data_IF_450645337367
#
_entry.id   IF_450645337367
#
_cell.length_a   1.000
_cell.length_b   1.000
_cell.length_c   1.000
_cell.angle_alpha   90.00
_cell.angle_beta   90.00
_cell.angle_gamma   90.00
#
_symmetry.space_group_name_H-M   'P 1'
#
loop_
_entity.id
_entity.type
_entity.pdbx_description
1 polymer ?
#
# COMPACT_ATOMS: atom_id res chain seq x y z
N UNK A 1 8.97 40.47 6.49
CA UNK A 1 8.87 40.43 7.90
C UNK A 1 9.92 39.41 8.77
N UNK A 2 10.35 39.93 10.39
CA UNK A 2 10.82 39.35 10.85
C UNK A 2 10.41 38.44 11.61
N UNK A 3 10.50 36.89 11.30
CA UNK A 3 9.91 35.96 11.40
C UNK A 3 10.94 35.90 13.16
N UNK A 4 9.89 35.99 14.44
CA UNK A 4 9.52 35.95 15.76
C UNK A 4 9.72 34.78 16.33
N UNK A 5 9.15 33.95 15.67
CA UNK A 5 9.30 32.32 15.96
C UNK A 5 9.63 31.49 14.33
N UNK A 6 9.94 30.23 14.70
CA UNK A 6 10.07 29.79 13.44
C UNK A 6 8.94 28.59 13.39
N UNK A 7 7.78 29.00 12.48
CA UNK A 7 7.11 27.66 12.32
C UNK A 7 7.36 26.82 10.78
N UNK A 8 7.39 25.67 10.88
CA UNK A 8 7.68 24.63 9.76
C UNK A 8 6.16 23.83 9.98
N UNK A 9 6.18 22.72 8.92
CA UNK A 9 4.91 22.12 8.70
C UNK A 9 5.54 20.78 8.87
N UNK A 10 4.92 19.77 9.82
CA UNK A 10 4.81 18.65 9.89
C UNK A 10 4.72 17.63 9.05
N UNK A 11 4.17 16.09 8.69
CA UNK A 11 3.76 15.47 8.02
C UNK A 11 2.43 15.31 7.45
N UNK A 12 2.20 16.00 8.47
CA UNK A 12 0.20 16.24 7.66
C UNK A 12 -0.18 17.56 7.10
N UNK A 13 1.34 18.21 6.55
CA UNK A 13 0.94 19.59 6.55
C UNK A 13 0.60 20.59 7.17
N UNK A 14 0.79 20.36 8.97
CA UNK A 14 0.11 21.20 9.95
C UNK A 14 1.07 22.39 10.43
N UNK A 15 0.78 23.27 10.56
CA UNK A 15 1.73 24.12 10.90
C UNK A 15 2.33 23.93 12.20
N UNK A 16 3.39 24.00 12.91
CA UNK A 16 3.87 23.56 14.02
C UNK A 16 5.25 24.21 14.28
N UNK A 17 5.72 24.49 16.03
CA UNK A 17 6.50 25.46 16.30
C UNK A 17 7.28 24.66 17.45
N UNK A 18 8.76 24.85 17.77
CA UNK A 18 9.40 24.46 18.90
C UNK A 18 8.86 24.85 20.38
N UNK A 19 8.57 23.92 20.92
CA UNK A 19 8.02 24.40 22.18
C UNK A 19 9.10 25.02 23.32
N UNK A 20 10.95 24.65 22.95
CA UNK A 20 11.55 25.51 23.40
C UNK A 20 11.67 26.88 22.89
N UNK A 21 11.61 27.35 21.52
CA UNK A 21 11.75 28.04 21.05
C UNK A 21 10.77 28.99 21.66
N UNK A 22 9.31 29.03 21.72
CA UNK A 22 7.99 29.30 22.24
C UNK A 22 8.74 29.96 23.87
N UNK A 23 9.06 29.01 24.55
CA UNK A 23 9.00 29.26 25.63
C UNK A 23 10.34 30.68 25.75
N UNK A 24 11.60 30.25 24.79
CA UNK A 24 12.94 31.46 25.12
C UNK A 24 12.18 32.72 24.91
N UNK A 25 11.08 32.47 23.46
CA UNK A 25 10.70 34.30 23.15
C UNK A 25 9.66 34.44 23.58
N UNK A 26 8.75 33.75 24.89
CA UNK A 26 8.22 34.51 25.61
C UNK A 26 8.65 34.63 26.76
N UNK A 27 10.33 34.78 27.41
CA UNK A 27 10.83 34.82 28.28
C UNK A 27 10.84 34.77 29.81
N UNK A 28 10.04 33.75 29.41
CA UNK A 28 9.46 32.66 30.96
C UNK A 28 10.83 32.78 31.14
N UNK A 29 10.76 33.09 32.65
CA UNK A 29 11.96 32.40 33.70
C UNK A 29 11.89 31.13 34.65
N UNK A 30 10.61 30.66 34.47
CA UNK A 30 10.99 29.42 34.86
C UNK A 30 11.54 28.60 33.91
N UNK A 31 12.46 27.40 34.38
CA UNK A 31 13.27 26.44 33.66
C UNK A 31 12.39 25.63 32.37
N UNK A 32 12.46 25.71 31.27
CA UNK A 32 11.60 24.94 30.59
C UNK A 32 11.02 23.56 31.34
N UNK A 33 11.71 22.61 31.85
CA UNK A 33 11.69 21.15 32.23
C UNK A 33 10.36 21.33 33.13
N UNK A 34 10.53 22.95 33.99
CA UNK A 34 9.63 22.73 34.94
C UNK A 34 8.08 23.43 34.64
N UNK A 35 8.35 24.47 33.37
CA UNK A 35 7.49 25.02 32.88
C UNK A 35 6.43 24.35 32.21
N UNK A 36 6.74 23.41 30.80
CA UNK A 36 6.24 22.76 30.06
C UNK A 36 5.18 21.41 30.54
N UNK A 37 5.66 20.94 31.62
CA UNK A 37 4.30 19.93 32.48
C UNK A 37 3.20 20.85 32.77
N UNK A 38 3.66 22.13 33.17
CA UNK A 38 2.63 22.82 34.07
C UNK A 38 1.44 23.78 32.60
N UNK A 39 2.06 23.91 31.18
CA UNK A 39 1.48 23.73 30.25
C UNK A 39 0.48 23.06 30.18
N UNK A 40 1.00 21.58 30.12
CA UNK A 40 0.15 20.71 29.52
C UNK A 40 -0.63 19.96 30.08
N UNK A 41 -0.59 20.88 31.64
CA UNK A 41 -2.35 20.64 32.63
C UNK A 41 -2.71 21.28 32.04
N UNK A 42 -3.03 22.41 31.30
CA UNK A 42 -4.04 23.32 30.84
C UNK A 42 -5.33 22.72 29.83
N UNK A 43 -5.07 21.13 29.78
CA UNK A 43 -6.07 20.09 28.61
C UNK A 43 -5.50 20.29 27.54
N UNK A 44 -3.86 20.31 27.19
CA UNK A 44 -3.71 19.26 26.18
C UNK A 44 -3.13 17.66 26.14
N UNK A 45 -3.26 17.50 25.25
CA UNK A 45 -3.42 16.03 24.66
C UNK A 45 -1.30 16.03 23.91
N UNK A 46 -1.01 14.61 24.67
CA UNK A 46 0.35 14.24 23.63
C UNK A 46 -0.28 13.67 22.25
N UNK A 47 0.37 13.50 21.27
CA UNK A 47 0.04 13.20 19.83
C UNK A 47 -1.02 13.73 19.22
N UNK A 48 -1.90 14.88 20.14
CA UNK A 48 -2.73 15.53 19.54
C UNK A 48 -2.58 17.02 18.75
N UNK A 49 -2.03 17.60 20.49
CA UNK A 49 -2.03 18.80 20.76
C UNK A 49 -0.10 19.39 20.26
N UNK A 50 0.88 18.74 20.88
CA UNK A 50 2.23 18.14 20.86
C UNK A 50 2.62 16.87 20.57
N UNK A 51 3.98 16.91 20.15
CA UNK A 51 4.74 15.49 20.09
C UNK A 51 5.99 15.80 21.28
N UNK A 52 6.80 14.85 21.95
CA UNK A 52 7.62 14.61 22.50
C UNK A 52 8.61 14.12 21.79
N UNK A 53 10.14 14.05 21.56
CA UNK A 53 11.09 13.99 21.16
C UNK A 53 12.55 14.17 21.91
N UNK A 54 13.35 13.27 21.37
CA UNK A 54 14.55 13.68 22.30
C UNK A 54 15.61 14.48 21.30
N UNK A 55 16.07 15.60 21.88
CA UNK A 55 16.91 16.30 21.05
C UNK A 55 18.36 15.57 20.59
N UNK A 56 18.86 16.12 19.58
CA UNK A 56 20.72 15.26 19.41
C UNK A 56 21.64 16.13 20.68
N UNK A 57 22.27 14.94 20.96
CA UNK A 57 22.73 15.72 22.00
C UNK A 57 24.37 15.63 21.56
N UNK A 58 25.41 16.69 21.16
CA UNK A 58 26.88 16.39 21.22
C UNK A 58 27.94 15.40 22.58
N UNK A 59 26.96 15.62 23.67
CA UNK A 59 27.91 14.69 24.47
C UNK A 59 26.83 15.13 25.85
N UNK A 60 26.36 13.77 26.50
CA UNK A 60 25.63 14.00 27.71
C UNK A 60 24.11 13.51 27.66
N UNK A 61 23.52 13.29 28.38
CA UNK A 61 21.89 12.48 28.48
C UNK A 61 21.02 13.55 27.33
N UNK A 62 20.83 13.26 26.77
CA UNK A 62 19.36 13.94 25.56
C UNK A 62 17.94 14.56 26.14
N UNK A 63 17.69 15.91 26.34
CA UNK A 63 17.01 16.64 26.79
C UNK A 63 15.38 16.26 25.66
N UNK A 64 14.51 16.35 26.53
CA UNK A 64 12.96 15.76 26.02
C UNK A 64 12.73 17.22 25.32
N UNK A 65 12.58 17.45 24.04
CA UNK A 65 11.94 18.63 23.94
C UNK A 65 10.34 18.35 22.92
N UNK A 66 9.91 19.31 23.06
CA UNK A 66 7.93 18.97 22.15
C UNK A 66 7.95 19.97 20.64
N UNK A 67 7.37 19.58 20.17
CA UNK A 67 6.91 20.38 18.86
C UNK A 67 5.42 20.64 19.33
N UNK A 68 4.66 21.50 19.09
CA UNK A 68 3.70 22.08 19.51
C UNK A 68 2.75 21.88 17.92
N UNK A 69 1.43 22.47 17.81
CA UNK A 69 0.58 22.58 16.56
C UNK A 69 0.39 24.35 17.37
N UNK A 70 0.12 24.40 15.95
CA UNK A 70 -0.07 26.37 16.12
C UNK A 70 -1.06 26.80 17.26
N UNK A 71 -2.42 25.95 17.26
CA UNK A 71 -3.76 25.95 18.27
C UNK A 71 -2.69 26.37 19.72
N UNK A 72 -2.30 24.81 20.19
CA UNK A 72 -1.51 24.82 21.54
C UNK A 72 -0.88 26.21 21.61
N UNK A 73 0.27 27.04 20.92
CA UNK A 73 0.89 27.54 20.85
C UNK A 73 0.11 28.96 20.90
N UNK A 74 -0.73 29.36 20.51
CA UNK A 74 -1.81 30.67 20.45
C UNK A 74 -2.16 30.75 21.79
N UNK A 75 -2.62 29.86 22.42
CA UNK A 75 -3.14 29.50 23.88
C UNK A 75 -2.04 29.45 25.11
N UNK A 76 -1.27 28.72 24.90
CA UNK A 76 0.15 28.74 25.48
C UNK A 76 0.67 30.81 25.71
N UNK A 77 0.61 31.07 24.68
CA UNK A 77 1.25 32.69 24.44
C UNK A 77 0.36 33.49 24.95
N UNK A 78 -1.11 32.99 24.91
CA UNK A 78 -2.54 33.94 25.70
C UNK A 78 -2.20 33.63 27.25
N UNK A 79 -1.85 32.64 27.38
CA UNK A 79 -2.03 32.39 29.04
C UNK A 79 -0.71 32.99 30.13
N UNK A 80 0.29 33.36 29.10
CA UNK A 80 1.28 34.82 29.82
C UNK A 80 0.79 35.76 30.54
N UNK A 81 -0.22 36.10 29.92
CA UNK A 81 -0.98 37.78 30.12
C UNK A 81 0.43 38.46 30.15
N UNK A 82 1.57 38.93 29.10
CA UNK A 82 2.62 39.34 29.13
C UNK A 82 2.25 40.41 27.69
N UNK A 83 2.56 41.32 27.54
CA UNK A 83 2.88 42.03 25.86
C UNK A 83 3.81 41.27 25.13
N UNK A 84 4.76 40.40 25.59
CA UNK A 84 5.54 39.53 24.38
C UNK A 84 4.46 38.44 24.58
N UNK A 85 3.57 37.80 25.67
CA UNK A 85 2.63 36.81 24.71
C UNK A 85 1.31 37.19 23.89
N UNK A 86 1.40 37.93 24.24
CA UNK A 86 0.51 39.02 23.27
C UNK A 86 1.27 39.31 21.72
N UNK A 87 2.04 39.94 21.59
CA UNK A 87 2.80 39.82 20.06
C UNK A 87 3.01 38.28 19.79
N UNK A 88 3.39 37.05 20.12
CA UNK A 88 3.76 36.26 19.86
C UNK A 88 2.65 35.55 19.10
N UNK A 89 1.34 35.48 20.08
CA UNK A 89 -0.19 35.50 20.04
C UNK A 89 -0.54 36.20 18.40
N UNK A 90 -0.08 37.18 18.19
CA UNK A 90 -0.49 38.20 17.18
C UNK A 90 0.37 37.42 15.65
N UNK A 91 1.72 37.13 16.04
CA UNK A 91 2.33 36.80 15.15
C UNK A 91 1.32 35.21 14.61
N UNK A 92 1.04 34.43 15.81
CA UNK A 92 0.86 32.93 15.27
C UNK A 92 -0.30 33.58 14.54
N UNK A 93 -1.81 34.10 15.02
CA UNK A 93 -2.47 34.15 14.36
C UNK A 93 -2.31 34.95 12.98
N UNK A 94 -1.49 35.38 12.53
CA UNK A 94 -1.19 36.15 11.11
C UNK A 94 -0.36 34.89 10.48
N UNK A 95 0.24 34.14 11.18
CA UNK A 95 0.51 32.82 10.41
C UNK A 95 -0.57 31.86 9.62
N UNK A 96 -1.67 32.00 10.78
CA UNK A 96 -2.94 31.29 10.73
C UNK A 96 -3.40 31.67 9.66
N UNK A 97 -3.60 32.85 9.25
CA UNK A 97 -4.46 33.40 8.33
C UNK A 97 -3.58 33.07 6.95
N UNK A 98 -2.08 33.38 6.78
CA UNK A 98 -1.44 33.40 5.18
C UNK A 98 -1.55 31.70 5.16
N UNK A 99 -1.63 30.80 6.28
CA UNK A 99 -1.80 29.55 5.96
C UNK A 99 -2.76 29.36 5.40
N UNK A 100 -3.82 29.74 6.26
CA UNK A 100 -5.64 29.51 5.62
C UNK A 100 -6.06 30.16 4.13
N UNK A 101 -4.76 31.03 3.59
CA UNK A 101 -5.40 32.08 2.34
C UNK A 101 -5.71 30.69 1.13
N UNK A 102 -6.63 31.11 0.00
CA UNK A 102 -6.91 30.13 -0.81
C UNK A 102 -5.95 29.59 -1.19
N UNK A 103 -5.47 30.48 -1.87
CA UNK A 103 -3.91 30.17 -2.60
C UNK A 103 -2.90 29.25 -1.89
N UNK A 104 -2.67 29.39 -0.43
CA UNK A 104 -2.42 28.48 0.36
C UNK A 104 -2.54 26.90 0.57
N UNK A 105 -3.95 27.32 0.53
CA UNK A 105 -5.16 26.26 0.56
C UNK A 105 -4.99 25.17 -0.53
N UNK A 106 -5.21 25.65 -2.22
CA UNK A 106 -4.94 25.30 -2.98
C UNK A 106 -3.74 24.79 -3.40
N UNK A 107 -2.64 25.65 -3.04
CA UNK A 107 -1.19 24.41 -3.37
C UNK A 107 -0.81 23.51 -2.51
N UNK A 108 -1.49 23.15 -0.96
CA UNK A 108 -1.23 22.21 -0.53
C UNK A 108 -2.14 21.00 -0.97
N UNK A 109 -3.70 21.49 -1.50
CA UNK A 109 -4.13 20.55 -2.00
C UNK A 109 -3.83 20.02 -3.36
N UNK A 110 -3.00 20.74 -4.38
CA UNK A 110 -2.74 20.65 -5.70
C UNK A 110 -1.34 19.45 -5.27
N UNK A 111 -0.43 19.66 -4.07
CA UNK A 111 0.56 18.41 -3.77
C UNK A 111 0.01 17.56 -3.24
N UNK A 112 -1.28 17.32 -2.77
CA UNK A 112 -1.48 16.27 -2.16
C UNK A 112 -1.97 15.10 -3.31
N UNK A 113 -3.06 15.91 -3.87
CA UNK A 113 -3.30 15.67 -5.66
C UNK A 113 -2.28 14.54 -6.06
N UNK A 114 -1.31 15.57 -6.34
CA UNK A 114 0.09 14.63 -7.37
C UNK A 114 0.94 13.86 -6.35
N UNK A 115 0.62 13.54 -5.43
CA UNK A 115 1.11 12.27 -4.60
C UNK A 115 0.41 11.36 -4.81
N UNK A 116 -0.75 12.09 -4.46
CA UNK A 116 -1.90 10.50 -4.58
C UNK A 116 -2.02 9.92 -6.01
N UNK A 117 -1.91 10.90 -7.18
CA UNK A 117 -1.93 10.24 -8.35
C UNK A 117 -0.71 9.79 -8.53
N UNK A 118 0.68 9.77 -8.26
CA UNK A 118 2.06 9.03 -8.28
C UNK A 118 1.70 7.48 -7.59
N UNK A 119 0.89 7.57 -6.71
CA UNK A 119 1.19 6.63 -5.59
C UNK A 119 0.08 5.33 -6.05
N UNK A 120 -1.05 6.04 -6.86
CA UNK A 120 -2.37 5.27 -8.28
C UNK A 120 -1.53 4.55 -9.19
N UNK A 121 -1.02 5.58 -9.69
CA UNK A 121 -0.19 5.29 -11.02
C UNK A 121 0.89 4.00 -10.47
N UNK A 122 1.70 4.06 -9.55
CA UNK A 122 2.37 2.95 -9.25
C UNK A 122 1.78 1.57 -8.85
N UNK A 123 0.39 1.67 -7.97
CA UNK A 123 -0.81 0.60 -8.03
C UNK A 123 -0.75 0.07 -9.10
N UNK A 124 -1.21 1.32 -10.05
CA UNK A 124 -1.99 0.75 -11.10
C UNK A 124 -0.87 -0.23 -12.28
N UNK A 125 0.29 0.55 -12.15
CA UNK A 125 1.63 -0.31 -13.10
C UNK A 125 1.84 -1.96 -12.54
N UNK A 126 1.87 -1.93 -11.02
CA UNK A 126 2.03 -3.25 -10.51
C UNK A 126 0.87 -4.12 -10.72
N UNK A 127 -0.91 -4.10 -10.87
CA UNK A 127 -1.74 -4.88 -10.67
C UNK A 127 -2.07 -4.78 -12.73
N UNK A 128 -1.48 -4.58 -13.58
CA UNK A 128 -1.45 -3.92 -15.06
C UNK A 128 -1.39 -5.66 -15.17
N UNK A 129 -0.34 -6.07 -15.11
CA UNK A 129 -0.65 -7.77 -15.33
C UNK A 129 -1.19 -8.35 -15.35
N UNK A 130 -2.11 -8.06 -13.98
CA UNK A 130 -2.81 -9.00 -13.32
C UNK A 130 -4.15 -8.73 -14.22
N UNK A 131 -4.81 -7.56 -14.25
CA UNK A 131 -6.04 -7.01 -14.63
C UNK A 131 -6.05 -7.38 -16.31
N UNK A 132 -5.00 -7.37 -17.07
CA UNK A 132 -5.00 -7.63 -18.74
C UNK A 132 -5.10 -9.16 -18.53
N UNK A 133 -4.54 -9.53 -17.95
CA UNK A 133 -4.69 -11.31 -18.04
C UNK A 133 -6.39 -12.12 -17.22
N UNK A 134 -6.72 -11.60 -16.35
CA UNK A 134 -8.03 -11.68 -15.72
C UNK A 134 -8.88 -11.71 -16.87
N UNK A 135 -9.01 -10.39 -18.08
CA UNK A 135 -9.73 -10.00 -18.92
C UNK A 135 -9.66 -10.91 -19.94
N UNK A 136 -8.42 -11.46 -20.40
CA UNK A 136 -8.17 -12.15 -21.47
C UNK A 136 -8.96 -13.92 -21.51
N UNK A 137 -8.66 -14.63 -19.54
CA UNK A 137 -8.98 -15.66 -19.47
C UNK A 137 -10.74 -15.30 -19.41
N UNK A 138 -11.58 -14.52 -18.71
CA UNK A 138 -13.16 -14.15 -18.74
C UNK A 138 -13.63 -14.09 -20.72
N UNK A 139 -12.76 -13.78 -20.93
CA UNK A 139 -13.73 -13.96 -22.51
C UNK A 139 -14.13 -15.42 -23.20
N UNK A 140 -13.14 -16.41 -22.47
CA UNK A 140 -13.83 -17.74 -23.20
C UNK A 140 -14.62 -18.89 -22.01
N UNK A 141 -15.66 -18.64 -22.38
CA UNK A 141 -16.55 -19.25 -21.78
C UNK A 141 -16.73 -20.99 -21.99
N UNK A 142 -15.91 -21.13 -22.89
CA UNK A 142 -15.57 -22.22 -23.09
C UNK A 142 -14.35 -23.58 -22.56
N UNK A 143 -14.38 -24.41 -22.69
CA UNK A 143 -12.98 -25.24 -22.44
C UNK A 143 -12.28 -25.27 -23.32
N UNK A 144 -11.21 -25.31 -22.83
CA UNK A 144 -9.86 -24.89 -23.87
C UNK A 144 -8.39 -26.40 -23.50
N UNK A 145 -7.57 -26.48 -24.70
CA UNK A 145 -6.50 -27.85 -24.29
C UNK A 145 -5.76 -27.14 -23.24
N UNK A 146 -5.00 -27.29 -22.27
CA UNK A 146 -3.80 -27.04 -21.52
C UNK A 146 -2.55 -26.28 -22.32
N UNK A 147 -2.82 -27.17 -23.73
CA UNK A 147 -1.72 -26.00 -24.17
C UNK A 147 -2.04 -24.84 -24.95
N UNK A 148 -3.28 -24.93 -24.88
CA UNK A 148 -3.62 -23.63 -25.76
C UNK A 148 -3.84 -22.69 -24.86
N UNK A 149 -3.61 -22.90 -23.17
CA UNK A 149 -3.89 -22.35 -22.21
C UNK A 149 -2.67 -21.54 -21.86
N UNK A 150 -1.69 -22.60 -21.92
CA UNK A 150 0.04 -22.37 -21.52
C UNK A 150 0.64 -21.13 -23.12
N UNK A 151 -0.07 -21.48 -23.95
CA UNK A 151 -0.37 -20.41 -25.42
C UNK A 151 -0.42 -18.96 -24.86
N UNK A 152 -1.57 -18.92 -24.18
CA UNK A 152 -2.44 -17.59 -23.63
C UNK A 152 -1.58 -17.03 -22.61
N UNK A 153 -1.08 -17.71 -21.34
CA UNK A 153 -0.06 -17.10 -20.70
C UNK A 153 0.90 -16.41 -21.11
N UNK A 154 1.78 -17.73 -22.55
CA UNK A 154 3.06 -17.09 -23.17
C UNK A 154 2.57 -15.68 -23.41
N UNK A 155 1.36 -14.98 -24.42
CA UNK A 155 1.02 -13.69 -24.97
C UNK A 155 0.87 -13.40 -23.71
N UNK A 156 0.43 -13.32 -22.99
CA UNK A 156 0.16 -12.27 -21.46
C UNK A 156 1.44 -11.89 -20.88
N UNK A 157 2.10 -12.43 -20.91
CA UNK A 157 3.63 -12.08 -20.41
C UNK A 157 4.39 -13.46 -19.39
N UNK A 158 3.22 -14.43 -19.41
CA UNK A 158 3.68 -15.35 -18.66
C UNK A 158 4.71 -16.08 -19.09
N UNK A 159 6.30 -16.51 -18.89
CA UNK A 159 6.99 -17.69 -20.00
C UNK A 159 6.81 -18.64 -19.35
N UNK A 160 5.39 -19.59 -20.11
CA UNK A 160 4.86 -20.47 -19.98
C UNK A 160 5.20 -21.83 -21.31
N UNK A 161 5.60 -23.02 -21.21
CA UNK A 161 5.36 -23.90 -22.34
C UNK A 161 4.81 -24.67 -22.43
N UNK A 162 3.90 -25.35 -23.31
CA UNK A 162 3.04 -26.41 -22.88
C UNK A 162 3.94 -27.22 -21.85
N UNK A 163 4.54 -27.63 -22.16
CA UNK A 163 5.47 -29.23 -21.12
C UNK A 163 5.49 -28.41 -19.78
N UNK A 164 6.06 -27.46 -19.57
CA UNK A 164 6.02 -26.84 -18.47
C UNK A 164 4.63 -26.63 -17.71
N UNK A 165 3.80 -26.19 -18.54
CA UNK A 165 2.31 -26.11 -17.41
C UNK A 165 1.98 -27.77 -17.58
N UNK A 166 1.67 -28.36 -18.03
CA UNK A 166 1.70 -29.86 -17.75
C UNK A 166 2.24 -30.16 -16.45
N UNK A 167 3.76 -30.17 -16.16
CA UNK A 167 4.55 -30.29 -15.10
C UNK A 167 3.79 -29.70 -13.94
N UNK A 168 4.03 -27.96 -13.64
CA UNK A 168 3.11 -27.41 -12.94
C UNK A 168 2.04 -27.90 -12.04
N UNK A 169 1.37 -28.10 -13.48
CA UNK A 169 -0.33 -28.78 -12.80
C UNK A 169 -0.34 -30.18 -11.90
N UNK A 170 1.38 -31.12 -12.67
CA UNK A 170 1.14 -32.27 -11.54
C UNK A 170 1.74 -32.29 -10.10
N UNK A 171 2.74 -31.05 -10.05
CA UNK A 171 3.65 -30.86 -9.01
C UNK A 171 2.40 -30.26 -8.00
N UNK A 172 1.65 -29.40 -8.40
CA UNK A 172 0.60 -28.91 -7.69
C UNK A 172 -0.54 -29.71 -7.58
N UNK A 173 -0.46 -31.00 -7.69
CA UNK A 173 -1.73 -32.11 -7.73
C UNK A 173 -3.06 -31.99 -8.13
N UNK A 174 -2.98 -31.24 -9.48
CA UNK A 174 -4.25 -31.20 -10.25
C UNK A 174 -3.95 -32.11 -10.97
N UNK A 175 -2.83 -32.54 -12.29
CA UNK A 175 -3.18 -34.03 -13.19
C UNK A 175 -2.11 -35.34 -12.24
N UNK A 176 -2.53 -36.13 -12.27
CA UNK A 176 -1.75 -37.42 -11.65
C UNK A 176 -0.50 -37.20 -12.36
N UNK A 177 0.63 -37.31 -11.15
CA UNK A 177 1.72 -37.66 -11.51
C UNK A 177 2.39 -39.14 -11.46
N UNK A 178 1.39 -40.77 -11.55
CA UNK A 178 2.02 -41.91 -11.40
C UNK A 178 2.02 -41.73 -13.27
N UNK A 179 3.27 -42.57 -13.54
CA UNK A 179 3.46 -42.87 -15.25
C UNK A 179 2.59 -43.97 -14.87
N UNK A 180 1.47 -43.99 -16.15
CA UNK A 180 0.98 -44.83 -16.80
C UNK A 180 -0.63 -44.22 -17.60
N UNK A 181 -1.53 -45.03 -17.50
CA UNK A 181 -2.65 -44.17 -18.57
C UNK A 181 -3.21 -42.93 -17.90
N UNK A 182 -3.33 -43.04 -16.77
CA UNK A 182 -3.82 -41.62 -15.52
C UNK A 182 -3.46 -40.79 -15.87
N UNK A 183 -2.03 -40.78 -16.49
CA UNK A 183 -0.83 -39.41 -16.29
C UNK A 183 -1.54 -38.05 -16.96
N UNK A 184 -2.55 -38.18 -17.52
CA UNK A 184 -2.99 -36.71 -17.93
C UNK A 184 -4.06 -36.46 -17.92
N UNK A 185 -5.03 -37.29 -16.47
CA UNK A 185 -6.05 -37.52 -15.76
C UNK A 185 -5.97 -36.56 -14.85
N UNK A 186 -7.28 -35.47 -14.48
CA UNK A 186 -6.69 -34.77 -13.41
C UNK A 186 -7.27 -35.59 -11.92
N UNK A 187 -6.92 -35.06 -10.83
CA UNK A 187 -7.16 -35.47 -9.82
C UNK A 187 -8.43 -35.55 -9.09
N UNK A 188 -8.99 -36.05 -8.31
CA UNK A 188 -10.68 -36.10 -7.79
C UNK A 188 -10.75 -34.83 -7.29
N UNK A 189 -9.87 -34.00 -6.57
CA UNK A 189 -9.83 -32.87 -6.04
C UNK A 189 -10.19 -31.88 -7.22
N UNK A 190 -9.30 -31.76 -8.06
CA UNK A 190 -9.17 -30.76 -9.53
C UNK A 190 -10.26 -30.90 -10.14
N UNK A 191 -11.20 -32.25 -10.03
CA UNK A 191 -12.59 -32.78 -10.85
C UNK A 191 -14.02 -32.33 -9.81
N UNK A 192 -13.75 -31.99 -8.38
CA UNK A 192 -14.38 -31.62 -7.64
C UNK A 192 -14.32 -29.81 -7.47
N UNK A 193 -13.32 -29.59 -7.84
CA UNK A 193 -13.53 -27.84 -8.02
C UNK A 193 -13.84 -27.51 -9.32
N UNK A 194 -14.17 -28.18 -10.88
CA UNK A 194 -14.82 -28.36 -11.81
C UNK A 194 -13.61 -27.64 -12.40
N UNK A 195 -12.39 -27.69 -12.28
CA UNK A 195 -11.43 -27.17 -13.13
C UNK A 195 -10.97 -27.86 -14.27
N UNK A 196 -11.51 -28.96 -14.60
CA UNK A 196 -11.25 -29.67 -16.07
C UNK A 196 -12.73 -30.24 -16.50
N UNK A 197 -11.96 -30.71 -17.53
CA UNK A 197 -13.27 -31.70 -18.28
C UNK A 197 -12.38 -32.61 -19.12
N UNK A 198 -12.90 -33.61 -19.49
CA UNK A 198 -11.66 -34.63 -20.04
C UNK A 198 -12.42 -35.18 -21.89
N UNK A 199 -11.77 -34.80 -22.81
CA UNK A 199 -11.69 -35.18 -24.35
C UNK A 199 -11.17 -36.63 -24.54
N UNK A 200 -12.27 -37.58 -24.33
CA UNK A 200 -11.40 -38.94 -24.92
C UNK A 200 -11.45 -38.86 -26.17
N UNK A 201 -10.42 -39.95 -27.03
CA UNK A 201 -10.26 -39.77 -28.35
C UNK A 201 -9.84 -41.78 -28.31
N UNK A 202 -10.92 -42.54 -29.30
CA UNK A 202 -10.63 -43.92 -29.63
C UNK A 202 -9.74 -43.79 -30.58
N UNK A 203 -8.36 -44.64 -30.51
CA UNK A 203 -7.38 -45.30 -31.42
C UNK A 203 -7.88 -46.70 -31.83
N UNK A 204 -7.72 -46.73 -32.71
CA UNK A 204 -7.92 -48.16 -33.38
C UNK A 204 -6.84 -48.32 -33.93
N UNK A 205 -5.97 -49.59 -33.99
CA UNK A 205 -4.27 -50.05 -34.46
C UNK A 205 -4.96 -51.10 -35.12
N UNK A 206 -3.99 -51.11 -35.94
CA UNK A 206 -4.30 -52.24 -36.83
C UNK A 206 -4.05 -54.10 -37.31
N UNK A 207 -2.96 -54.14 -35.32
CA UNK A 207 -3.63 -55.47 -35.19
C UNK A 207 -5.23 -55.74 -34.14
N UNK A 208 -5.94 -54.36 -34.71
CA UNK A 208 -6.79 -54.80 -33.81
C UNK A 208 -8.16 -54.63 -32.46
N UNK A 209 -6.91 -54.02 -31.35
CA UNK A 209 -6.84 -53.49 -30.65
C UNK A 209 -7.32 -51.93 -30.40
N UNK A 210 -8.39 -51.71 -29.46
CA UNK A 210 -8.61 -50.41 -29.48
C UNK A 210 -8.05 -49.68 -28.36
N UNK A 211 -7.64 -48.66 -28.17
CA UNK A 211 -7.07 -47.78 -26.87
C UNK A 211 -7.70 -46.71 -26.98
N UNK A 212 -7.99 -46.03 -25.99
CA UNK A 212 -8.18 -44.74 -25.35
C UNK A 212 -7.73 -43.27 -25.02
N UNK A 213 -7.35 -42.89 -25.46
CA UNK A 213 -6.22 -41.34 -25.34
C UNK A 213 -7.49 -40.48 -24.45
N UNK A 214 -6.70 -39.78 -23.31
CA UNK A 214 -7.70 -38.98 -22.47
C UNK A 214 -6.94 -37.71 -22.73
N UNK A 215 -7.03 -36.98 -22.78
CA UNK A 215 -6.30 -35.31 -22.98
C UNK A 215 -7.79 -34.21 -22.30
N UNK A 216 -6.49 -33.26 -21.53
CA UNK A 216 -7.24 -32.86 -20.02
C UNK A 216 -7.51 -31.10 -20.99
N UNK A 217 -8.75 -30.74 -20.93
CA UNK A 217 -9.28 -29.16 -20.99
C UNK A 217 -9.58 -28.62 -19.88
N UNK A 218 -9.33 -27.62 -19.94
CA UNK A 218 -9.68 -26.42 -18.78
C UNK A 218 -10.62 -25.48 -19.28
N UNK A 219 -11.30 -26.00 -17.90
CA UNK A 219 -13.25 -24.86 -18.19
C UNK A 219 -12.63 -23.67 -17.87
N UNK A 220 -13.24 -23.02 -18.06
CA UNK A 220 -13.59 -21.56 -17.98
C UNK A 220 -12.89 -20.71 -16.50
N UNK A 221 -13.94 -21.79 -15.78
CA UNK A 221 -13.94 -21.86 -13.82
C UNK A 221 -12.01 -21.85 -13.87
N UNK A 222 -11.42 -22.84 -14.38
CA UNK A 222 -10.33 -23.88 -14.25
C UNK A 222 -9.17 -22.45 -14.87
N UNK A 223 -9.30 -21.89 -16.24
CA UNK A 223 -8.73 -20.90 -16.39
C UNK A 223 -8.23 -20.02 -15.44
N UNK A 224 -9.49 -19.38 -15.14
CA UNK A 224 -9.55 -18.01 -13.90
C UNK A 224 -8.46 -18.85 -12.86
N UNK A 225 -8.74 -19.64 -12.10
CA UNK A 225 -8.20 -20.70 -11.06
C UNK A 225 -6.68 -20.57 -11.29
N UNK A 226 -6.14 -21.54 -12.53
CA UNK A 226 -4.95 -21.47 -12.55
C UNK A 226 -4.14 -20.18 -13.13
N UNK A 227 -4.88 -18.85 -13.38
CA UNK A 227 -4.42 -17.81 -13.75
C UNK A 227 -4.10 -17.07 -12.86
N UNK A 228 -5.02 -16.73 -11.28
CA UNK A 228 -5.19 -16.38 -10.67
C UNK A 228 -4.07 -16.91 -9.64
N UNK A 229 -4.08 -18.14 -9.24
CA UNK A 229 -2.55 -19.02 -8.89
C UNK A 229 -1.42 -18.97 -9.50
N UNK A 230 -0.93 -18.96 -10.62
CA UNK A 230 0.55 -18.79 -11.58
C UNK A 230 0.69 -16.96 -11.11
N UNK A 231 -0.18 -16.27 -11.17
CA UNK A 231 0.54 -14.86 -10.91
C UNK A 231 0.81 -14.41 -9.37
N UNK A 232 0.56 -15.01 -8.19
CA UNK A 232 0.29 -15.75 -7.36
C UNK A 232 1.62 -15.53 -6.66
N UNK A 233 2.52 -17.31 -7.92
CA UNK A 233 3.46 -17.92 -7.76
C UNK A 233 4.55 -17.62 -7.84
N UNK A 234 4.70 -16.46 -8.64
CA UNK A 234 5.33 -15.23 -9.47
C UNK A 234 5.72 -14.50 -8.63
N UNK A 235 5.21 -13.61 -8.20
CA UNK A 235 5.44 -12.54 -7.30
C UNK A 235 6.28 -12.84 -6.30
#
# INVERSE_FOLDING_TARGET
>A
MNNLINVTLNENQEPVVSGRQLHQVLGVKTAYKDWFPRMTEYGFTENEDFSSFLSKSTGGRPKQDHVLKLDMAKEIAMIQRTDKGKEVRQYFIQVEKDFNSPEKIMARALKIADRKIIKLEATIEEQKPKVIFANAVSASHTSILVGDFAKLMRQNGLNFGQNRMFAWLRENGYLISRKGNSWNMPTQKAMDLGLFEIKETTINHSDGHISINKTPKITGKGQLYFADKLLNDIA
#
